data_IF_541823665660
#
_entry.id   IF_541823665660
#
_cell.length_a   1.000
_cell.length_b   1.000
_cell.length_c   1.000
_cell.angle_alpha   90.00
_cell.angle_beta   90.00
_cell.angle_gamma   90.00
#
_symmetry.space_group_name_H-M   'P 1'
#
loop_
_entity.id
_entity.type
_entity.pdbx_description
1 polymer ?
#
# COMPACT_ATOMS: atom_id res chain seq x y z
N UNK A 1 23.32 -43.00 -0.28
CA UNK A 1 21.68 -42.50 -1.17
C UNK A 1 21.23 -41.40 0.09
N UNK A 2 20.47 -40.86 -0.94
CA UNK A 2 20.12 -39.19 -0.46
C UNK A 2 20.10 -38.90 0.52
N UNK A 3 19.88 -37.52 1.11
CA UNK A 3 18.90 -36.75 1.81
C UNK A 3 20.28 -35.62 2.80
N UNK A 4 20.09 -34.56 2.58
CA UNK A 4 18.77 -33.77 1.97
C UNK A 4 19.77 -32.11 1.58
N UNK A 5 18.49 -31.49 0.62
CA UNK A 5 18.66 -30.35 0.75
C UNK A 5 18.51 -29.20 1.56
N UNK A 6 19.81 -28.53 1.72
CA UNK A 6 19.47 -27.33 2.73
C UNK A 6 20.10 -25.93 1.38
N UNK A 7 18.45 -25.32 1.40
CA UNK A 7 18.71 -24.24 0.42
C UNK A 7 19.47 -23.12 1.93
N UNK A 8 19.92 -22.93 1.72
CA UNK A 8 20.38 -21.65 2.31
C UNK A 8 19.17 -20.57 2.79
N UNK A 9 18.48 -20.46 3.48
CA UNK A 9 17.55 -19.42 3.93
C UNK A 9 18.56 -18.38 4.32
N UNK A 10 18.52 -17.19 3.59
CA UNK A 10 19.05 -16.45 3.96
C UNK A 10 18.17 -15.70 5.46
N UNK A 11 19.05 -15.19 6.27
CA UNK A 11 18.34 -14.83 7.60
C UNK A 11 17.63 -13.93 7.47
N UNK A 12 15.96 -13.84 7.44
CA UNK A 12 15.67 -12.41 6.89
C UNK A 12 15.29 -11.86 8.71
N UNK A 13 16.27 -11.19 8.43
CA UNK A 13 16.86 -9.96 9.77
C UNK A 13 15.26 -9.60 9.97
N UNK A 14 14.94 -9.66 10.70
CA UNK A 14 13.71 -8.91 11.01
C UNK A 14 14.40 -7.57 12.11
N UNK A 15 14.89 -6.70 10.88
CA UNK A 15 15.11 -5.19 11.73
C UNK A 15 14.14 -4.83 12.13
N UNK A 16 14.01 -4.94 13.44
CA UNK A 16 12.88 -3.68 14.05
C UNK A 16 13.05 -1.95 13.62
N UNK A 17 11.95 -2.25 12.38
CA UNK A 17 11.97 -0.74 12.23
C UNK A 17 10.24 -0.79 12.75
N UNK A 18 10.32 -0.71 13.88
CA UNK A 18 9.78 -0.62 14.63
C UNK A 18 8.82 0.63 14.51
N UNK A 19 7.07 0.27 14.62
CA UNK A 19 6.42 1.27 15.06
C UNK A 19 5.80 2.62 14.56
N UNK A 20 6.69 2.41 13.31
CA UNK A 20 5.93 3.75 12.18
C UNK A 20 4.66 3.27 11.83
N UNK A 21 3.65 3.43 12.48
CA UNK A 21 2.43 2.97 12.20
C UNK A 21 1.72 3.69 11.20
N UNK A 22 0.48 3.84 10.31
CA UNK A 22 0.01 4.07 9.33
C UNK A 22 -0.27 5.71 9.49
N UNK A 23 0.37 6.69 10.66
CA UNK A 23 0.45 8.05 10.88
C UNK A 23 1.92 8.38 9.92
N UNK A 24 2.85 8.16 10.26
CA UNK A 24 4.00 7.91 9.42
C UNK A 24 4.04 7.62 8.30
N UNK A 25 3.52 6.66 7.18
CA UNK A 25 3.34 6.42 5.98
C UNK A 25 2.56 7.52 5.75
N UNK A 26 0.99 7.90 6.09
CA UNK A 26 0.44 8.77 5.66
C UNK A 26 1.24 10.40 5.49
N UNK A 27 2.16 10.58 6.89
CA UNK A 27 3.03 11.95 6.79
C UNK A 27 4.65 11.47 5.52
N UNK A 28 4.74 10.58 5.52
CA UNK A 28 5.55 10.00 4.19
C UNK A 28 5.12 10.42 2.58
N UNK A 29 4.07 9.61 2.82
CA UNK A 29 2.77 9.97 1.09
C UNK A 29 2.51 11.43 1.21
N UNK A 30 2.40 12.21 2.24
CA UNK A 30 2.47 13.25 2.27
C UNK A 30 3.04 14.22 1.81
N UNK A 31 4.59 14.08 1.83
CA UNK A 31 5.89 14.19 1.49
C UNK A 31 6.41 13.72 -0.25
N UNK A 32 5.07 12.68 -0.69
CA UNK A 32 5.68 12.09 -2.13
C UNK A 32 5.98 10.81 -2.22
N UNK A 33 6.48 10.22 -1.09
CA UNK A 33 7.16 9.04 -0.86
C UNK A 33 6.24 7.82 -1.41
N UNK A 34 6.83 7.35 -2.77
CA UNK A 34 6.24 6.22 -3.17
C UNK A 34 5.71 5.00 -2.64
N UNK A 35 6.75 4.33 -1.76
CA UNK A 35 6.52 3.36 -0.55
C UNK A 35 6.32 3.26 -0.13
N UNK A 36 5.76 4.67 0.76
CA UNK A 36 4.78 4.79 1.99
C UNK A 36 3.29 4.97 1.15
N UNK A 37 2.95 5.55 0.17
CA UNK A 37 1.70 4.80 -0.48
C UNK A 37 1.10 3.53 -0.45
N UNK A 38 2.79 2.79 -1.11
CA UNK A 38 2.21 1.27 -1.12
C UNK A 38 2.35 0.53 0.17
N UNK A 39 2.73 1.05 1.44
CA UNK A 39 2.88 0.52 2.29
C UNK A 39 1.69 0.78 2.83
N UNK A 40 1.14 2.06 2.57
CA UNK A 40 -0.91 1.82 3.27
C UNK A 40 -1.42 1.25 3.09
N UNK A 41 -1.14 0.91 1.55
CA UNK A 41 -2.11 -0.15 0.64
C UNK A 41 -1.97 -1.65 1.43
N UNK A 42 -0.66 -2.14 1.44
CA UNK A 42 -0.30 -3.69 2.27
C UNK A 42 -0.96 -3.64 3.54
N UNK A 43 -0.85 -1.85 4.27
CA UNK A 43 -1.82 -1.84 5.60
C UNK A 43 -3.35 -1.95 6.11
N UNK A 44 -3.81 -1.38 4.98
CA UNK A 44 -5.41 -1.88 4.42
C UNK A 44 -5.73 -2.88 3.86
N UNK A 45 -4.96 -3.60 3.04
CA UNK A 45 -5.05 -5.20 2.44
C UNK A 45 -5.32 -6.14 3.84
N UNK A 46 -4.33 -5.82 4.52
CA UNK A 46 -3.85 -6.95 5.44
C UNK A 46 -4.46 -6.75 7.03
N UNK A 47 -4.80 -5.30 7.37
CA UNK A 47 -5.51 -4.98 8.45
C UNK A 47 -4.17 -5.09 9.66
N UNK A 48 -2.82 -4.71 9.08
CA UNK A 48 -1.79 -4.43 9.76
C UNK A 48 -1.80 -2.73 10.57
N UNK A 49 -0.89 -2.64 11.42
CA UNK A 49 -0.13 -1.68 11.73
C UNK A 49 -1.22 -0.40 12.69
N UNK A 50 -2.26 -1.38 12.57
CA UNK A 50 -3.45 -0.66 13.63
C UNK A 50 -4.69 -0.66 12.75
N UNK A 51 -5.14 -0.47 11.97
CA UNK A 51 -6.18 -0.34 11.18
C UNK A 51 -6.38 -1.83 10.70
N UNK A 52 -7.89 -1.61 10.83
CA UNK A 52 -8.91 -2.84 10.04
C UNK A 52 -8.62 -3.23 8.19
N UNK A 53 -9.02 -3.84 8.08
CA UNK A 53 -8.78 -4.35 6.56
C UNK A 53 -9.96 -3.30 5.81
N UNK A 54 -8.92 -2.95 5.06
CA UNK A 54 -10.32 -2.08 4.43
C UNK A 54 -9.75 -2.12 2.52
N UNK A 55 -10.54 -2.66 1.93
CA UNK A 55 -10.39 -3.10 0.62
C UNK A 55 -10.19 -1.90 -0.44
N UNK A 56 -11.17 -0.62 -0.09
CA UNK A 56 -11.22 0.22 -0.83
C UNK A 56 -10.27 1.75 -0.23
N UNK A 57 -9.70 1.63 1.12
CA UNK A 57 -8.73 2.52 1.16
C UNK A 57 -7.21 1.72 0.57
N UNK A 58 -7.58 0.23 0.52
CA UNK A 58 -6.13 -0.53 -0.21
C UNK A 58 -5.93 0.04 -1.49
N UNK A 59 -7.22 0.03 -2.28
CA UNK A 59 -7.11 -0.03 -3.45
C UNK A 59 -6.52 1.55 -3.93
N UNK A 60 -7.13 2.45 -2.93
CA UNK A 60 -7.08 4.20 -3.39
C UNK A 60 -5.50 3.68 -3.60
N UNK A 61 -4.76 3.69 -1.72
CA UNK A 61 -3.53 3.62 -1.61
C UNK A 61 -2.53 3.07 -2.86
N UNK A 62 -2.70 2.27 -3.46
CA UNK A 62 -2.07 1.20 -4.40
C UNK A 62 -2.36 2.48 -6.06
N UNK A 63 -3.43 2.68 -6.08
CA UNK A 63 -3.81 3.34 -7.48
C UNK A 63 -3.02 4.94 -7.27
N UNK A 64 -2.53 4.90 -6.37
CA UNK A 64 -2.15 6.76 -6.15
C UNK A 64 -0.48 5.99 -6.07
N UNK A 65 0.04 5.23 -5.79
CA UNK A 65 1.38 4.45 -5.70
C UNK A 65 1.59 4.32 -7.18
N UNK A 66 0.69 3.50 -7.73
CA UNK A 66 1.00 3.21 -9.32
C UNK A 66 0.82 3.84 -10.63
N UNK A 67 -0.25 5.38 -10.01
CA UNK A 67 0.26 6.63 -10.99
C UNK A 67 1.81 6.91 -11.04
N UNK A 68 2.38 6.67 -9.65
CA UNK A 68 3.70 7.59 -9.83
C UNK A 68 4.81 6.47 -10.12
N UNK A 69 4.43 5.17 -10.99
CA UNK A 69 5.49 4.20 -11.75
C UNK A 69 5.53 2.79 -10.87
N UNK A 70 4.69 2.63 -9.36
CA UNK A 70 5.24 1.59 -8.59
C UNK A 70 4.56 0.24 -9.46
N UNK A 71 5.34 -0.67 -9.71
CA UNK A 71 4.72 -1.75 -11.04
C UNK A 71 4.19 -2.33 -9.78
N UNK A 72 4.52 -2.91 -8.44
CA UNK A 72 4.15 -3.88 -7.84
C UNK A 72 2.49 -3.46 -7.56
N UNK A 73 2.58 -1.98 -7.20
CA UNK A 73 1.29 -1.50 -6.43
C UNK A 73 0.32 -1.74 -7.78
N UNK A 74 0.29 -1.43 -8.78
CA UNK A 74 -0.15 -1.81 -9.72
C UNK A 74 -0.62 -3.21 -9.91
N UNK A 75 0.15 -3.94 -9.55
CA UNK A 75 -0.34 -5.79 -9.26
C UNK A 75 -1.42 -5.82 -8.05
N UNK A 76 -1.02 -5.59 -7.42
CA UNK A 76 -1.49 -5.19 -6.28
C UNK A 76 -3.02 -4.69 -6.10
N UNK A 77 -2.57 -3.41 -6.86
CA UNK A 77 -4.49 -2.69 -6.73
C UNK A 77 -5.24 -3.75 -8.23
N UNK A 78 -4.37 -4.56 -8.78
CA UNK A 78 -5.66 -5.07 -9.32
C UNK A 78 -6.04 -6.78 -9.50
N UNK A 79 -4.98 -7.43 -8.56
CA UNK A 79 -5.33 -8.08 -7.50
C UNK A 79 -6.70 -7.81 -6.48
N UNK A 80 -6.57 -7.11 -5.97
CA UNK A 80 -7.50 -6.71 -4.79
C UNK A 80 -8.83 -6.28 -5.84
N UNK A 81 -8.75 -5.63 -7.00
CA UNK A 81 -9.86 -5.33 -7.46
C UNK A 81 -10.88 -6.42 -7.99
N UNK A 82 -10.53 -7.72 -7.94
CA UNK A 82 -10.88 -8.33 -8.21
C UNK A 82 -11.89 -9.36 -7.08
N UNK A 83 -12.07 -8.77 -6.32
CA UNK A 83 -12.39 -9.48 -5.35
C UNK A 83 -13.45 -7.75 -4.53
N UNK A 84 -13.53 -6.98 -5.62
CA UNK A 84 -14.23 -5.60 -5.30
C UNK A 84 -15.24 -5.48 -6.34
N UNK A 85 -16.52 -4.99 -6.00
CA UNK A 85 -17.67 -4.61 -6.86
C UNK A 85 -16.85 -2.98 -7.39
N UNK A 86 -17.78 -2.66 -8.25
CA UNK A 86 -17.19 -2.07 -9.69
C UNK A 86 -17.88 -0.22 -8.58
N UNK A 87 -18.37 -0.75 -7.59
CA UNK A 87 -19.10 0.65 -7.15
C UNK A 87 -17.91 1.22 -5.76
N UNK A 88 -17.31 0.02 -5.34
CA UNK A 88 -16.20 0.19 -4.36
C UNK A 88 -14.91 0.58 -4.85
N UNK A 89 -14.58 0.03 -6.36
CA UNK A 89 -13.29 0.58 -7.09
C UNK A 89 -13.90 2.47 -7.33
N UNK A 90 -14.56 2.32 -7.99
CA UNK A 90 -15.36 4.51 -8.34
C UNK A 90 -15.28 4.69 -6.83
N UNK A 91 -15.43 4.59 -5.57
CA UNK A 91 -15.17 5.12 -4.20
C UNK A 91 -13.39 5.38 -3.88
N UNK A 92 -12.98 4.27 -4.52
CA UNK A 92 -11.23 4.14 -4.05
C UNK A 92 -10.46 4.81 -4.86
N UNK A 93 -11.39 4.75 -6.00
CA UNK A 93 -10.28 5.97 -7.04
C UNK A 93 -11.00 7.56 -6.86
N UNK A 94 -12.35 7.72 -6.66
CA UNK A 94 -13.24 8.78 -6.05
C UNK A 94 -11.72 9.62 -5.10
N UNK A 95 -11.87 8.82 -3.85
CA UNK A 95 -10.94 8.76 -2.59
C UNK A 95 -9.55 9.12 -3.02
N UNK A 96 -8.88 8.91 -3.78
CA UNK A 96 -7.54 9.23 -4.48
C UNK A 96 -7.32 10.03 -5.06
N UNK A 97 -8.32 10.71 -6.20
CA UNK A 97 -8.84 12.21 -6.79
C UNK A 97 -8.68 12.90 -5.32
N UNK A 98 -9.53 12.54 -4.87
CA UNK A 98 -9.58 14.07 -3.21
C UNK A 98 -8.09 13.98 -2.99
N UNK A 99 -7.66 13.15 -2.20
CA UNK A 99 -6.23 13.31 -2.27
C UNK A 99 -5.31 14.54 -2.52
N UNK A 100 -5.75 13.51 -4.17
CA UNK A 100 -4.03 14.30 -4.69
C UNK A 100 -4.35 15.83 -4.64
N UNK A 101 -6.22 16.10 -5.16
CA UNK A 101 -6.67 17.40 -5.15
C UNK A 101 -6.50 18.41 -3.71
N UNK A 102 -6.44 17.64 -2.30
CA UNK A 102 -6.27 18.11 -1.37
C UNK A 102 -4.94 18.20 -1.03
N UNK A 103 -3.96 17.69 -1.86
CA UNK A 103 -2.30 17.69 -1.60
C UNK A 103 -1.92 18.92 -2.42
N UNK A 104 -2.51 18.98 -3.69
CA UNK A 104 -2.31 19.73 -4.56
C UNK A 104 -2.47 21.69 -4.18
N UNK A 105 -3.73 21.71 -3.35
CA UNK A 105 -4.25 22.42 -2.93
C UNK A 105 -3.41 23.21 -1.29
N UNK A 106 -2.64 22.63 -1.23
CA UNK A 106 -1.61 22.75 0.11
C UNK A 106 -0.03 23.43 -0.62
N UNK A 107 -0.36 23.46 -2.07
CA UNK A 107 0.79 23.96 -2.33
C UNK A 107 0.87 24.96 -3.41
N UNK A 108 -0.41 25.87 -3.05
CA UNK A 108 -0.56 26.95 -3.59
C UNK A 108 -0.19 28.34 -2.78
#
# INVERSE_FOLDING_TARGET
>A
MQLAKLADAKPFGFEETGDLGIAAFLSDAAHGCIEALYNLGVAFSTGSEGVSCDMIEAHKWFNLAASKGHEEAAWCRADISEEMTAREIAEAQKLAREWLLAGESKAA
#
